data_IF_845848947435
#
_entry.id   IF_845848947435
#
_cell.length_a   1.000
_cell.length_b   1.000
_cell.length_c   1.000
_cell.angle_alpha   90.00
_cell.angle_beta   90.00
_cell.angle_gamma   90.00
#
_symmetry.space_group_name_H-M   'P 1'
#
loop_
_entity.id
_entity.type
_entity.pdbx_description
1 polymer ?
#
# COMPACT_ATOMS: atom_id res chain seq x y z
N UNK A 1 -7.50 5.34 -14.73
CA UNK A 1 -6.63 5.98 -13.55
C UNK A 1 -6.02 7.13 -14.01
N UNK A 2 -5.75 8.05 -13.69
CA UNK A 2 -4.89 9.32 -14.41
C UNK A 2 -4.44 9.75 -12.65
N UNK A 3 -3.12 10.29 -12.43
CA UNK A 3 -2.47 10.73 -11.37
C UNK A 3 -1.90 12.10 -11.72
N UNK A 4 -2.34 13.50 -11.06
CA UNK A 4 -1.85 14.74 -11.58
C UNK A 4 -0.25 14.81 -11.09
N UNK A 5 0.43 15.45 -11.28
CA UNK A 5 1.56 15.88 -10.77
C UNK A 5 1.28 16.25 -9.31
N UNK A 6 2.25 16.19 -8.12
CA UNK A 6 2.54 17.23 -6.89
C UNK A 6 1.23 16.56 -6.20
N UNK A 7 0.07 15.35 -6.65
CA UNK A 7 -1.12 15.08 -5.96
C UNK A 7 -0.95 14.17 -4.74
N UNK A 8 -0.04 13.90 -3.94
CA UNK A 8 -0.20 12.82 -3.26
C UNK A 8 -1.62 12.03 -2.89
N UNK A 9 -2.30 13.60 -2.39
CA UNK A 9 -3.52 12.57 -1.90
C UNK A 9 -4.26 12.19 -3.13
N UNK A 10 -4.51 11.94 -4.42
CA UNK A 10 -4.19 11.29 -5.23
C UNK A 10 -3.57 9.85 -5.33
N UNK A 11 -2.38 9.39 -4.52
CA UNK A 11 -1.66 8.60 -4.98
C UNK A 11 -2.08 7.32 -3.89
N UNK A 12 -2.71 6.32 -4.68
CA UNK A 12 -3.40 5.20 -3.55
C UNK A 12 -2.26 4.56 -2.79
N UNK A 13 -0.92 4.69 -3.49
CA UNK A 13 0.73 3.50 -2.62
C UNK A 13 0.86 4.08 -1.50
N UNK A 14 0.48 5.90 -1.42
CA UNK A 14 0.82 6.67 0.05
C UNK A 14 0.35 5.65 1.08
N UNK A 15 -1.01 5.44 1.39
CA UNK A 15 -1.73 4.80 1.98
C UNK A 15 -1.30 3.01 2.44
N UNK A 16 -1.31 2.34 1.31
CA UNK A 16 -0.33 0.93 1.21
C UNK A 16 1.21 1.53 1.98
N UNK A 17 2.05 2.47 1.74
CA UNK A 17 3.65 2.47 1.94
C UNK A 17 3.29 2.84 3.80
N UNK A 18 2.22 3.88 4.12
CA UNK A 18 1.80 4.28 5.43
C UNK A 18 1.89 2.66 6.26
N UNK A 19 0.83 1.56 6.07
CA UNK A 19 1.30 0.49 6.33
C UNK A 19 2.05 -0.35 6.36
N UNK A 20 2.68 -0.17 4.93
CA UNK A 20 4.04 -1.55 5.27
C UNK A 20 5.00 -0.28 6.19
N UNK A 21 5.22 0.72 6.39
CA UNK A 21 6.15 1.04 7.10
C UNK A 21 6.12 1.22 8.79
N UNK A 22 4.09 1.02 8.55
CA UNK A 22 4.18 0.84 10.19
C UNK A 22 4.87 -1.21 10.47
N UNK A 23 4.38 -1.57 9.75
CA UNK A 23 4.85 -3.14 9.85
C UNK A 23 6.45 -3.33 9.73
N UNK A 24 7.16 -2.79 9.41
CA UNK A 24 8.73 -2.63 9.31
C UNK A 24 9.21 -2.13 10.83
N UNK A 25 8.48 -0.99 11.33
CA UNK A 25 9.18 -0.22 12.58
C UNK A 25 8.33 -1.09 13.52
N UNK A 26 7.15 -2.01 13.39
CA UNK A 26 7.31 -2.75 14.73
C UNK A 26 8.10 -4.38 14.45
N UNK A 27 8.43 -4.53 13.38
CA UNK A 27 9.18 -5.74 13.23
C UNK A 27 10.82 -5.06 14.14
N UNK A 28 11.09 -3.90 13.46
CA UNK A 28 12.68 -3.67 14.29
C UNK A 28 13.80 -3.97 13.69
N UNK A 29 13.60 -4.40 12.18
CA UNK A 29 15.30 -5.31 11.66
C UNK A 29 15.94 -4.29 11.74
N UNK A 30 17.87 -4.76 12.42
CA UNK A 30 18.74 -3.54 12.36
C UNK A 30 19.64 -4.58 11.36
N UNK A 31 19.50 -5.74 10.49
CA UNK A 31 20.41 -6.14 9.29
C UNK A 31 19.90 -6.38 8.18
N UNK A 32 20.23 -5.81 7.23
CA UNK A 32 19.70 -6.00 5.59
C UNK A 32 18.73 -7.64 5.59
N UNK A 33 19.56 -8.54 5.97
CA UNK A 33 18.47 -9.95 5.27
C UNK A 33 17.35 -9.89 6.28
N UNK A 34 17.59 -9.49 7.76
CA UNK A 34 16.26 -9.47 8.37
C UNK A 34 15.23 -8.58 7.58
N UNK A 35 15.77 -7.53 7.37
CA UNK A 35 14.99 -5.87 6.82
C UNK A 35 14.02 -6.95 5.46
N UNK A 36 14.93 -7.79 4.43
CA UNK A 36 14.15 -8.58 3.80
C UNK A 36 13.03 -9.41 4.09
N UNK A 37 13.60 -10.30 4.90
CA UNK A 37 12.50 -11.01 5.84
C UNK A 37 11.10 -10.82 5.83
N UNK A 38 11.15 -9.51 6.93
CA UNK A 38 10.41 -8.52 7.44
C UNK A 38 8.96 -7.74 6.03
N UNK A 39 10.28 -7.65 5.11
CA UNK A 39 9.26 -6.94 4.21
C UNK A 39 8.71 -8.07 3.56
N UNK A 40 8.67 -9.17 3.55
CA UNK A 40 8.60 -10.30 2.84
C UNK A 40 6.95 -10.99 4.02
N UNK A 41 7.31 -10.90 4.93
CA UNK A 41 6.40 -10.70 6.04
C UNK A 41 5.31 -9.68 5.83
N UNK A 42 5.29 -8.36 5.62
CA UNK A 42 5.00 -7.02 5.69
C UNK A 42 3.91 -7.27 4.71
N UNK A 43 4.19 -8.16 3.52
CA UNK A 43 3.63 -8.23 2.62
C UNK A 43 2.36 -9.26 2.75
N UNK A 44 2.17 -10.59 3.75
CA UNK A 44 1.45 -11.01 3.75
C UNK A 44 0.16 -10.76 4.96
N UNK A 45 0.20 -9.51 5.10
CA UNK A 45 -0.76 -8.75 5.94
C UNK A 45 -1.66 -7.78 5.19
N UNK A 46 -1.40 -8.01 3.53
CA UNK A 46 -1.86 -7.04 3.03
C UNK A 46 -3.15 -7.93 2.08
N UNK A 47 -4.23 -7.68 2.19
CA UNK A 47 -5.66 -8.33 1.62
C UNK A 47 -6.07 -7.51 0.29
N UNK A 48 -6.83 -8.18 -0.80
CA UNK A 48 -7.04 -8.11 -2.15
C UNK A 48 -8.44 -6.61 -1.64
N UNK A 49 -9.00 -6.82 -0.50
CA UNK A 49 -10.07 -5.67 0.09
C UNK A 49 -9.18 -4.72 0.35
N UNK A 50 -8.29 -4.24 1.12
CA UNK A 50 -7.43 -3.47 1.60
C UNK A 50 -6.67 -2.66 0.48
N UNK A 51 -6.21 -2.82 -0.54
CA UNK A 51 -5.78 -2.67 -1.56
C UNK A 51 -6.30 -1.65 -2.10
N UNK A 52 -7.90 -2.56 -2.14
CA UNK A 52 -9.25 -1.89 -3.15
C UNK A 52 -9.71 -0.20 -2.22
N UNK A 53 -9.36 -0.32 -1.18
CA UNK A 53 -9.60 0.72 -0.42
C UNK A 53 -8.97 2.35 -0.52
N UNK A 54 -7.14 1.61 -0.38
CA UNK A 54 -6.36 2.61 -1.24
C UNK A 54 -6.54 3.41 -2.39
N UNK A 55 -7.35 2.45 -3.68
CA UNK A 55 -7.71 2.82 -3.99
C UNK A 55 -9.01 3.77 -4.55
N UNK A 56 -10.41 3.49 -3.27
CA UNK A 56 -11.03 4.04 -3.16
C UNK A 56 -10.75 5.54 -2.88
N UNK A 57 -10.46 5.48 -1.29
CA UNK A 57 -9.60 6.57 -0.87
C UNK A 57 -8.89 7.68 -2.10
N UNK A 58 -8.24 7.28 -2.89
CA UNK A 58 -7.94 8.32 -3.75
C UNK A 58 -8.39 8.72 -4.96
N UNK A 59 -9.88 8.24 -5.12
CA UNK A 59 -11.25 9.33 -6.00
C UNK A 59 -10.68 7.63 -7.07
N UNK A 60 -10.79 6.25 -6.86
CA UNK A 60 -10.55 5.19 -7.99
C UNK A 60 -11.54 4.56 -7.42
N UNK A 61 -12.36 4.71 -7.72
CA UNK A 61 -13.85 3.67 -7.21
C UNK A 61 -14.21 3.31 -8.04
N UNK A 62 -14.32 3.78 -9.45
CA UNK A 62 -15.27 3.67 -10.83
C UNK A 62 -14.62 3.00 -11.60
N UNK A 63 -12.57 3.27 -11.51
CA UNK A 63 -12.10 2.30 -12.19
C UNK A 63 -11.97 0.97 -11.83
N UNK A 64 -12.82 0.33 -10.67
CA UNK A 64 -12.78 -0.97 -10.34
C UNK A 64 -14.08 -1.83 -10.25
N UNK A 65 -15.02 -1.20 -11.24
CA UNK A 65 -16.42 -1.27 -11.44
C UNK A 65 -16.63 -2.07 -13.15
N UNK A 66 -15.79 -1.62 -13.47
CA UNK A 66 -15.30 -2.04 -15.56
C UNK A 66 -15.26 -3.50 -15.74
N UNK A 67 -14.66 -4.14 -14.52
CA UNK A 67 -14.03 -5.63 -14.49
C UNK A 67 -15.48 -6.95 -14.30
N UNK A 68 -16.64 -6.56 -14.61
CA UNK A 68 -17.28 -7.73 -14.31
C UNK A 68 -18.19 -8.09 -15.78
#
# INVERSE_FOLDING_TARGET
>A
MYLPSYSPDLNPIEQAFAKLKALLRSAAARRIPELWAAIRHAFTHFTPQECRNCLAAAGYEDDLAVDT
#
